data_IF_006222735695
#
_entry.id   IF_006222735695
#
_cell.length_a   1.000
_cell.length_b   1.000
_cell.length_c   1.000
_cell.angle_alpha   90.00
_cell.angle_beta   90.00
_cell.angle_gamma   90.00
#
_symmetry.space_group_name_H-M   'P 1'
#
loop_
_entity.id
_entity.type
_entity.pdbx_description
1 polymer ?
#
# COMPACT_ATOMS: atom_id res chain seq x y z
N UNK A 1 -3.93 19.72 -6.92
CA UNK A 1 -5.22 19.49 -7.79
C UNK A 1 -5.08 17.39 -6.78
N UNK A 2 -5.22 17.24 -5.66
CA UNK A 2 -5.32 15.73 -5.17
C UNK A 2 -5.92 14.64 -6.09
N UNK A 3 -5.44 14.12 -6.73
CA UNK A 3 -5.34 12.66 -7.29
C UNK A 3 -5.87 11.79 -6.06
N UNK A 4 -7.13 11.72 -5.44
CA UNK A 4 -7.17 10.62 -4.45
C UNK A 4 -6.74 9.97 -5.21
N UNK A 5 -5.71 9.10 -4.27
CA UNK A 5 -5.65 7.76 -4.72
C UNK A 5 -6.36 6.60 -4.62
N UNK A 6 -6.91 6.70 -5.49
CA UNK A 6 -8.10 5.19 -5.14
C UNK A 6 -7.60 4.16 -5.87
N UNK A 7 -7.49 3.14 -5.80
CA UNK A 7 -6.85 1.96 -6.50
C UNK A 7 -7.36 0.77 -5.83
N UNK A 8 -8.05 -0.13 -6.92
CA UNK A 8 -8.92 -0.61 -6.65
C UNK A 8 -10.37 -0.64 -5.48
N UNK A 9 -10.63 0.24 -5.82
CA UNK A 9 -12.11 0.84 -4.96
C UNK A 9 -11.25 1.48 -3.50
N UNK A 10 -9.99 1.30 -3.40
CA UNK A 10 -8.87 1.53 -1.94
C UNK A 10 -8.92 3.03 -2.16
N UNK A 11 -9.27 3.77 -0.95
CA UNK A 11 -8.74 5.09 -1.22
C UNK A 11 -7.54 5.67 -0.29
N UNK A 12 -6.62 5.00 -0.53
CA UNK A 12 -4.91 5.30 0.02
C UNK A 12 -4.91 6.58 0.75
N UNK A 13 -5.77 7.55 0.48
CA UNK A 13 -5.15 9.43 1.11
C UNK A 13 -5.24 9.47 2.26
N UNK A 14 -5.96 8.71 3.34
CA UNK A 14 -5.65 8.79 4.86
C UNK A 14 -4.40 8.34 4.98
N UNK A 15 -3.88 7.19 4.81
CA UNK A 15 -2.49 7.07 5.10
C UNK A 15 -1.31 7.70 4.41
N UNK A 16 -1.76 8.56 3.50
CA UNK A 16 -0.99 9.64 3.10
C UNK A 16 -0.69 11.03 3.79
N UNK A 17 -1.87 10.97 3.94
CA UNK A 17 -1.81 11.98 5.17
C UNK A 17 -1.63 12.67 6.12
N UNK A 18 -1.42 10.89 6.79
CA UNK A 18 -0.84 10.72 8.10
C UNK A 18 0.86 10.72 8.12
N UNK A 19 1.48 9.85 7.09
CA UNK A 19 2.56 10.52 6.97
C UNK A 19 2.69 11.74 6.34
N UNK A 20 2.37 12.85 5.91
CA UNK A 20 2.35 14.50 5.85
C UNK A 20 2.41 14.62 6.83
N UNK A 21 1.23 14.43 7.93
CA UNK A 21 1.16 15.16 9.09
C UNK A 21 2.12 15.40 10.01
N UNK A 22 3.16 14.10 10.20
CA UNK A 22 3.77 14.09 11.03
C UNK A 22 5.08 14.52 10.28
N UNK A 23 4.94 15.56 9.57
CA UNK A 23 5.85 16.60 9.30
C UNK A 23 7.52 16.34 8.69
N UNK A 24 8.12 15.41 9.72
CA UNK A 24 9.81 14.82 9.03
C UNK A 24 10.45 13.47 9.65
N UNK A 25 9.05 12.48 9.02
CA UNK A 25 9.23 11.05 8.99
C UNK A 25 8.61 10.86 7.49
N UNK A 26 9.52 10.14 6.57
CA UNK A 26 9.23 9.45 5.29
C UNK A 26 8.84 8.11 5.64
N UNK A 27 8.45 7.96 6.89
CA UNK A 27 8.30 6.51 7.97
C UNK A 27 7.11 6.67 8.26
N UNK A 28 6.42 5.83 7.70
CA UNK A 28 5.16 5.62 9.08
C UNK A 28 5.68 5.29 10.59
N UNK A 29 5.11 5.72 11.71
CA UNK A 29 5.23 5.45 12.89
C UNK A 29 4.90 4.28 13.23
N UNK A 30 3.85 3.65 12.83
CA UNK A 30 3.84 1.91 13.26
C UNK A 30 4.15 1.24 12.31
N UNK A 31 3.58 -0.37 12.37
CA UNK A 31 3.77 -1.26 11.36
C UNK A 31 3.18 -0.88 9.93
N UNK A 32 3.49 -0.33 9.42
CA UNK A 32 3.25 -0.18 7.38
C UNK A 32 2.65 -0.92 7.18
N UNK A 33 3.05 -2.42 7.17
CA UNK A 33 2.86 -3.44 6.52
C UNK A 33 1.01 -4.05 7.29
N UNK A 34 0.84 -3.97 8.43
CA UNK A 34 -0.34 -4.27 9.21
C UNK A 34 -1.35 -3.08 8.80
N UNK A 35 -0.79 -2.23 8.67
CA UNK A 35 -1.23 -0.70 8.15
C UNK A 35 -2.55 -0.83 6.66
N UNK A 36 -1.57 -1.27 6.12
CA UNK A 36 -2.11 -1.50 4.94
C UNK A 36 -2.64 -3.09 4.48
N UNK A 37 -2.43 -3.99 5.32
CA UNK A 37 -3.47 -4.96 5.24
C UNK A 37 -4.67 -5.00 6.06
N UNK A 38 -4.83 -3.99 6.82
CA UNK A 38 -5.84 -3.55 7.44
C UNK A 38 -6.86 -2.71 6.78
N UNK A 39 -5.93 -1.48 5.99
CA UNK A 39 -6.73 -0.67 4.99
C UNK A 39 -7.40 -1.39 3.41
N UNK A 40 -6.60 -2.62 2.99
CA UNK A 40 -7.34 -3.33 1.95
C UNK A 40 -8.27 -4.46 2.61
N UNK A 41 -8.03 -4.61 3.96
CA UNK A 41 -9.19 -5.38 4.00
C UNK A 41 -8.32 -6.64 4.04
N UNK A 42 -7.16 -7.35 3.65
CA UNK A 42 -6.15 -8.11 3.49
C UNK A 42 -5.87 -9.01 4.83
N UNK A 43 -6.17 -8.43 6.10
CA UNK A 43 -5.32 -9.40 7.67
C UNK A 43 -5.71 -10.97 7.17
N UNK A 44 -6.58 -11.65 6.19
CA UNK A 44 -6.35 -13.26 5.96
C UNK A 44 -6.40 -13.41 4.91
N UNK A 45 -5.98 -12.45 3.78
CA UNK A 45 -5.76 -13.03 2.79
C UNK A 45 -4.30 -13.96 2.38
N UNK A 46 -4.57 -14.44 1.63
CA UNK A 46 -3.25 -15.92 1.91
C UNK A 46 -1.56 -15.27 0.74
N UNK A 47 -1.62 -14.31 -0.15
CA UNK A 47 -1.08 -13.65 -0.66
C UNK A 47 -0.70 -12.30 -0.34
N UNK A 48 -1.54 -12.06 1.15
CA UNK A 48 -1.21 -10.35 1.03
C UNK A 48 0.21 -9.93 1.59
N UNK A 49 1.01 -10.77 2.28
CA UNK A 49 2.20 -10.83 2.69
C UNK A 49 3.26 -10.69 1.80
N UNK A 50 3.00 -11.75 0.61
CA UNK A 50 3.52 -11.83 -0.54
C UNK A 50 3.51 -10.27 -1.44
N UNK A 51 2.59 -9.94 -1.56
CA UNK A 51 2.40 -8.74 -2.14
C UNK A 51 2.69 -7.37 -1.52
N UNK A 52 3.04 -7.87 -0.08
CA UNK A 52 3.55 -6.39 0.26
C UNK A 52 5.07 -6.50 0.29
N UNK A 53 5.82 -7.88 0.60
CA UNK A 53 7.27 -8.35 0.03
C UNK A 53 7.84 -7.23 -1.37
N UNK A 54 6.73 -7.69 -1.97
CA UNK A 54 6.92 -7.27 -3.21
C UNK A 54 7.03 -6.16 -3.62
N UNK A 55 5.85 -5.46 -3.02
CA UNK A 55 5.87 -3.46 -3.03
C UNK A 55 7.87 -3.16 -2.00
N UNK A 56 7.94 -3.80 -1.34
CA UNK A 56 9.42 -3.44 -0.88
C UNK A 56 10.37 -3.82 -1.46
N UNK A 57 10.41 -4.75 -2.77
CA UNK A 57 11.92 -5.62 -3.34
C UNK A 57 11.64 -4.45 -4.34
N UNK A 58 10.64 -3.76 -5.17
CA UNK A 58 10.40 -2.93 -6.19
C UNK A 58 10.89 -1.75 -5.57
N UNK A 59 10.58 -0.84 -4.46
CA UNK A 59 10.96 0.20 -4.04
C UNK A 59 12.09 -0.20 -4.09
N UNK A 60 12.84 -0.99 -2.97
CA UNK A 60 14.18 -0.99 -3.45
C UNK A 60 15.33 -0.93 -4.38
N UNK A 61 14.64 -1.13 -5.57
CA UNK A 61 15.37 -0.80 -6.81
C UNK A 61 15.27 1.03 -6.88
N UNK A 62 15.14 1.27 -6.35
CA UNK A 62 14.86 3.31 -6.41
C UNK A 62 14.70 3.88 -4.60
N UNK A 63 13.87 4.60 -4.13
CA UNK A 63 14.01 5.16 -2.77
C UNK A 63 13.39 4.27 -1.70
N UNK A 64 12.77 3.53 -1.58
CA UNK A 64 12.81 2.32 -0.49
C UNK A 64 11.96 3.20 0.67
N UNK A 65 11.19 4.36 0.75
CA UNK A 65 10.33 4.72 0.84
C UNK A 65 8.89 4.52 1.28
N UNK A 66 8.18 4.80 2.46
CA UNK A 66 6.81 4.24 2.60
C UNK A 66 5.87 4.47 1.78
N UNK A 67 6.00 6.14 0.77
CA UNK A 67 5.24 6.51 -0.13
C UNK A 67 5.23 5.53 -1.08
N UNK A 68 6.33 5.47 -1.85
CA UNK A 68 6.66 4.56 -2.51
C UNK A 68 6.09 2.75 -2.50
N UNK A 69 6.99 1.97 -1.65
CA UNK A 69 6.00 1.24 -0.95
C UNK A 69 4.01 0.85 -0.70
N UNK A 70 3.83 2.26 -0.12
CA UNK A 70 2.30 2.23 -0.47
C UNK A 70 2.11 2.13 -2.44
N UNK A 71 2.36 2.82 -3.05
CA UNK A 71 2.14 3.25 -4.54
C UNK A 71 2.22 1.70 -4.75
N UNK A 72 3.23 0.94 -4.96
CA UNK A 72 3.10 -0.79 -5.51
C UNK A 72 2.57 -1.68 -4.73
N UNK A 73 2.45 -1.35 -3.40
CA UNK A 73 1.46 -2.47 -3.05
C UNK A 73 -0.33 -2.35 -3.48
N UNK A 74 -0.31 -0.76 -3.81
CA UNK A 74 -1.67 -0.28 -3.99
C UNK A 74 -1.93 -1.28 -5.56
N UNK A 75 -1.09 -1.23 -5.85
CA UNK A 75 -1.21 -1.76 -7.61
C UNK A 75 -0.80 -2.96 -7.80
N UNK A 76 -0.09 -3.63 -6.63
CA UNK A 76 -0.40 -5.44 -6.58
C UNK A 76 -1.60 -5.15 -5.73
N UNK A 77 -2.50 -4.67 -4.92
CA UNK A 77 -3.89 -5.18 -4.88
C UNK A 77 -4.73 -5.29 -5.88
N UNK A 78 -4.50 -4.22 -6.69
CA UNK A 78 -5.62 -3.89 -7.69
C UNK A 78 -5.31 -5.44 -8.57
N UNK A 79 -4.35 -6.08 -8.98
CA UNK A 79 -4.06 -7.31 -9.25
C UNK A 79 -4.41 -9.05 -9.15
N UNK A 80 -4.58 -8.51 -7.55
CA UNK A 80 -5.06 -9.52 -6.83
C UNK A 80 -6.81 -9.72 -6.78
N UNK A 81 -7.53 -8.39 -6.72
CA UNK A 81 -8.68 -8.56 -6.61
C UNK A 81 -9.20 -8.95 -8.28
N UNK A 82 -8.46 -8.28 -9.07
CA UNK A 82 -9.07 -8.74 -10.70
C UNK A 82 -8.93 -10.23 -10.83
N UNK A 83 -7.78 -10.73 -10.54
CA UNK A 83 -7.64 -12.09 -10.45
C UNK A 83 -8.81 -13.01 -9.91
N UNK A 84 -10.22 -12.53 -8.78
CA UNK A 84 -10.79 -13.35 -8.12
C UNK A 84 -11.76 -12.96 -8.87
N UNK A 85 -12.29 -12.01 -9.38
CA UNK A 85 -13.39 -12.08 -10.69
C UNK A 85 -13.38 -12.94 -12.04
N UNK A 86 -12.48 -13.86 -12.59
CA UNK A 86 -12.23 -14.19 -13.38
C UNK A 86 -12.06 -15.82 -13.37
N UNK A 87 -12.64 -16.27 -12.21
CA UNK A 87 -13.06 -17.43 -11.78
C UNK A 87 -15.01 -17.93 -11.88
#
# INVERSE_FOLDING_TARGET
>A
MDKSLIVGGIDWQPILDQLVREQYLLTYPGDLKVALLQHAGLNHHPHAEAAYQLAIEISRLTTCCDPEIIYWFSRLVLLLDSAQTDS
#
